data_IF_825505470957
#
_entry.id   IF_825505470957
#
_cell.length_a   1.000
_cell.length_b   1.000
_cell.length_c   1.000
_cell.angle_alpha   90.00
_cell.angle_beta   90.00
_cell.angle_gamma   90.00
#
_symmetry.space_group_name_H-M   'P 1'
#
loop_
_entity.id
_entity.type
_entity.pdbx_description
1 polymer ?
2 water ?
#
# COMPACT_ATOMS: atom_id res chain seq x y z
N UNK A 2 17.92 -15.24 -3.66
CA UNK A 2 18.32 -15.59 -5.02
C UNK A 2 19.46 -14.68 -5.51
N UNK A 3 19.13 -13.71 -6.38
CA UNK A 3 20.10 -12.70 -6.82
C UNK A 3 20.33 -11.60 -5.78
N UNK A 4 19.37 -11.38 -4.89
CA UNK A 4 19.49 -10.34 -3.89
C UNK A 4 18.14 -9.70 -3.64
N UNK A 5 18.18 -8.59 -2.90
CA UNK A 5 16.98 -7.85 -2.55
C UNK A 5 17.17 -6.40 -2.98
N UNK A 6 16.19 -5.86 -3.68
CA UNK A 6 16.14 -4.44 -3.99
C UNK A 6 15.11 -3.79 -3.07
N UNK A 7 15.56 -2.90 -2.19
CA UNK A 7 14.67 -2.15 -1.31
C UNK A 7 14.46 -0.76 -1.88
N UNK A 8 13.21 -0.41 -2.15
CA UNK A 8 13.00 0.94 -2.65
C UNK A 8 11.73 1.55 -2.07
N UNK A 9 11.75 2.87 -2.01
CA UNK A 9 10.65 3.64 -1.44
C UNK A 9 9.66 3.88 -2.57
N UNK A 10 8.50 3.22 -2.49
CA UNK A 10 7.44 3.41 -3.47
C UNK A 10 6.67 4.70 -3.24
N UNK A 11 6.70 5.24 -2.02
CA UNK A 11 6.03 6.51 -1.73
C UNK A 11 6.67 7.14 -0.50
N UNK A 12 6.87 8.44 -0.57
CA UNK A 12 7.37 9.24 0.54
C UNK A 12 6.58 10.54 0.47
N UNK A 13 5.60 10.70 1.35
CA UNK A 13 4.57 11.73 1.18
C UNK A 13 4.32 12.42 2.51
N UNK A 14 4.61 13.72 2.56
CA UNK A 14 4.35 14.55 3.72
C UNK A 14 2.97 15.18 3.53
N UNK A 15 2.16 15.14 4.58
CA UNK A 15 0.76 15.53 4.53
C UNK A 15 0.40 16.32 5.78
N UNK A 16 -0.51 17.30 5.67
CA UNK A 16 -1.04 17.95 6.87
C UNK A 16 -1.97 17.07 7.69
N UNK A 17 -2.41 15.93 7.16
CA UNK A 17 -3.38 15.09 7.85
C UNK A 17 -2.68 14.31 8.96
N UNK A 18 -3.39 14.10 10.07
CA UNK A 18 -2.78 13.44 11.22
C UNK A 18 -2.46 11.96 10.92
N UNK A 19 -1.37 11.44 11.50
CA UNK A 19 -0.93 10.09 11.09
C UNK A 19 -1.88 8.99 11.48
N UNK A 20 -2.54 9.09 12.65
CA UNK A 20 -3.51 8.07 13.02
C UNK A 20 -4.60 7.95 11.98
N UNK A 21 -4.98 9.08 11.35
CA UNK A 21 -6.08 9.03 10.40
C UNK A 21 -5.66 8.39 9.09
N UNK A 22 -4.48 8.75 8.58
CA UNK A 22 -3.97 8.14 7.36
C UNK A 22 -3.71 6.65 7.56
N UNK A 23 -3.19 6.30 8.72
CA UNK A 23 -3.00 4.89 9.05
C UNK A 23 -4.30 4.12 8.91
N UNK A 24 -5.38 4.62 9.52
CA UNK A 24 -6.68 3.95 9.41
C UNK A 24 -7.13 3.87 7.95
N UNK A 25 -6.97 4.96 7.21
CA UNK A 25 -7.45 4.96 5.83
C UNK A 25 -6.65 4.00 4.95
N UNK A 26 -5.32 3.93 5.12
CA UNK A 26 -4.52 3.18 4.15
C UNK A 26 -4.29 1.73 4.52
N UNK A 27 -4.26 1.41 5.81
CA UNK A 27 -3.85 0.08 6.23
C UNK A 27 -4.92 -0.69 7.00
N UNK A 28 -5.82 -0.03 7.71
CA UNK A 28 -6.80 -0.72 8.56
C UNK A 28 -8.15 -0.83 7.89
N UNK A 29 -8.67 0.30 7.37
CA UNK A 29 -10.00 0.37 6.78
C UNK A 29 -9.96 0.56 5.27
N UNK A 30 -8.81 0.29 4.63
CA UNK A 30 -8.70 0.51 3.19
C UNK A 30 -9.67 -0.35 2.40
N UNK A 31 -10.03 -1.54 2.91
CA UNK A 31 -10.93 -2.40 2.16
C UNK A 31 -12.32 -1.79 2.01
N UNK A 32 -12.70 -0.88 2.91
CA UNK A 32 -13.94 -0.12 2.77
C UNK A 32 -13.72 1.19 2.04
N UNK A 33 -12.66 1.92 2.41
CA UNK A 33 -12.44 3.26 1.88
C UNK A 33 -12.03 3.24 0.41
N UNK A 34 -11.05 2.40 0.04
CA UNK A 34 -10.42 2.59 -1.27
C UNK A 34 -11.36 2.32 -2.44
N UNK A 35 -12.20 1.27 -2.42
CA UNK A 35 -13.13 1.10 -3.56
C UNK A 35 -14.12 2.25 -3.69
N UNK A 36 -14.52 2.89 -2.59
CA UNK A 36 -15.42 4.04 -2.66
C UNK A 36 -14.69 5.31 -3.11
N UNK A 37 -13.53 5.60 -2.52
CA UNK A 37 -12.90 6.91 -2.73
C UNK A 37 -12.02 6.93 -3.97
N UNK A 38 -11.44 5.79 -4.34
CA UNK A 38 -10.50 5.79 -5.44
C UNK A 38 -10.85 4.64 -6.41
N UNK A 39 -12.10 4.57 -6.89
CA UNK A 39 -12.48 3.44 -7.77
C UNK A 39 -11.68 3.38 -9.05
N UNK A 40 -11.02 4.47 -9.45
CA UNK A 40 -10.20 4.42 -10.65
C UNK A 40 -8.90 3.66 -10.44
N UNK A 41 -8.51 3.40 -9.19
CA UNK A 41 -7.32 2.61 -8.91
C UNK A 41 -7.62 1.26 -8.27
N UNK A 42 -8.73 1.14 -7.55
CA UNK A 42 -9.07 -0.06 -6.80
C UNK A 42 -10.52 -0.44 -7.10
N UNK A 43 -10.71 -1.57 -7.80
CA UNK A 43 -12.07 -2.03 -8.06
C UNK A 43 -12.72 -2.55 -6.79
N UNK A 44 -12.05 -3.44 -6.08
CA UNK A 44 -12.61 -3.98 -4.86
C UNK A 44 -11.46 -4.56 -4.05
N UNK A 45 -11.72 -4.73 -2.76
CA UNK A 45 -10.80 -5.40 -1.84
C UNK A 45 -11.63 -6.38 -1.01
N UNK A 46 -11.28 -7.66 -1.06
CA UNK A 46 -11.99 -8.70 -0.33
C UNK A 46 -11.06 -9.36 0.68
N UNK A 47 -11.62 -9.75 1.82
CA UNK A 47 -10.86 -10.59 2.76
C UNK A 47 -10.83 -12.01 2.21
N UNK A 48 -9.63 -12.48 1.86
CA UNK A 48 -9.38 -13.89 1.54
C UNK A 48 -9.28 -14.72 2.81
N UNK A 49 -8.77 -14.13 3.89
CA UNK A 49 -8.61 -14.83 5.15
C UNK A 49 -8.79 -13.80 6.24
N UNK A 50 -9.61 -14.12 7.25
CA UNK A 50 -10.00 -13.15 8.25
C UNK A 50 -11.19 -12.32 7.78
N UNK A 51 -11.69 -11.46 8.67
CA UNK A 51 -12.77 -10.55 8.33
C UNK A 51 -12.55 -9.14 8.89
N UNK A 52 -11.36 -8.85 9.36
CA UNK A 52 -11.00 -7.52 9.85
C UNK A 52 -9.50 -7.47 9.71
N UNK A 53 -8.96 -6.25 9.62
CA UNK A 53 -7.52 -6.11 9.49
C UNK A 53 -6.86 -6.56 10.78
N UNK A 54 -6.09 -7.63 10.69
CA UNK A 54 -5.49 -8.22 11.86
C UNK A 54 -4.28 -8.99 11.39
N UNK A 55 -3.32 -9.18 12.29
CA UNK A 55 -2.18 -10.03 11.95
C UNK A 55 -2.68 -11.38 11.47
N UNK A 56 -2.16 -11.85 10.33
CA UNK A 56 -2.56 -13.10 9.70
C UNK A 56 -3.64 -12.99 8.63
N UNK A 57 -4.37 -11.88 8.58
CA UNK A 57 -5.40 -11.77 7.55
C UNK A 57 -4.75 -11.65 6.16
N UNK A 58 -5.53 -11.98 5.14
CA UNK A 58 -5.12 -11.87 3.75
C UNK A 58 -6.19 -11.06 3.02
N UNK A 59 -5.78 -9.96 2.41
CA UNK A 59 -6.69 -9.15 1.61
C UNK A 59 -6.31 -9.26 0.14
N UNK A 60 -7.30 -9.46 -0.71
CA UNK A 60 -7.08 -9.47 -2.15
C UNK A 60 -7.52 -8.13 -2.70
N UNK A 61 -6.61 -7.43 -3.35
CA UNK A 61 -6.90 -6.14 -3.97
C UNK A 61 -7.06 -6.41 -5.46
N UNK A 62 -8.21 -6.02 -6.00
CA UNK A 62 -8.53 -6.20 -7.41
C UNK A 62 -8.49 -4.84 -8.08
N UNK A 63 -7.71 -4.74 -9.20
CA UNK A 63 -7.48 -3.49 -9.92
C UNK A 63 -8.40 -3.38 -11.14
N UNK A 64 -8.73 -2.16 -11.56
CA UNK A 64 -9.60 -1.99 -12.73
C UNK A 64 -9.03 -2.65 -13.98
N UNK A 65 -9.92 -2.80 -14.97
CA UNK A 65 -9.53 -3.36 -16.27
C UNK A 65 -8.40 -2.56 -16.90
N UNK A 66 -8.44 -1.23 -16.75
CA UNK A 66 -7.34 -0.37 -17.18
C UNK A 66 -5.99 -0.93 -16.75
N UNK A 67 -5.87 -1.32 -15.48
CA UNK A 67 -4.57 -1.50 -14.85
C UNK A 67 -3.73 -2.54 -15.58
N UNK A 68 -2.40 -2.40 -15.54
CA UNK A 68 -1.52 -3.39 -16.18
C UNK A 68 -1.52 -4.75 -15.50
N UNK A 69 -2.04 -4.84 -14.28
CA UNK A 69 -2.13 -6.11 -13.56
C UNK A 69 -3.56 -6.27 -13.04
N UNK A 70 -3.88 -7.46 -12.58
CA UNK A 70 -5.25 -7.70 -12.19
C UNK A 70 -5.45 -7.81 -10.68
N UNK A 71 -4.48 -8.34 -9.94
CA UNK A 71 -4.75 -8.56 -8.52
C UNK A 71 -3.49 -8.88 -7.74
N UNK A 72 -3.63 -8.71 -6.42
CA UNK A 72 -2.59 -9.01 -5.46
C UNK A 72 -3.27 -9.53 -4.20
N UNK A 73 -2.65 -10.52 -3.55
CA UNK A 73 -3.09 -11.06 -2.27
C UNK A 73 -2.01 -10.71 -1.25
N UNK A 74 -2.37 -9.89 -0.26
CA UNK A 74 -1.44 -9.33 0.71
C UNK A 74 -1.73 -9.95 2.07
N UNK A 75 -0.75 -10.66 2.61
CA UNK A 75 -0.86 -11.28 3.92
C UNK A 75 -0.25 -10.36 4.98
N UNK A 76 -1.04 -10.00 6.00
CA UNK A 76 -0.58 -9.04 7.00
C UNK A 76 0.25 -9.78 8.06
N UNK A 77 1.53 -9.44 8.16
CA UNK A 77 2.41 -10.19 9.06
C UNK A 77 2.70 -9.46 10.36
N UNK A 78 2.67 -8.13 10.36
CA UNK A 78 2.96 -7.38 11.58
C UNK A 78 2.15 -6.09 11.57
N UNK A 79 1.60 -5.71 12.72
CA UNK A 79 0.90 -4.43 12.90
C UNK A 79 1.40 -3.82 14.19
N UNK A 80 1.83 -2.56 14.13
CA UNK A 80 2.15 -1.82 15.36
C UNK A 80 1.39 -0.52 15.25
N UNK A 81 0.13 -0.53 15.71
CA UNK A 81 -0.74 0.62 15.52
C UNK A 81 -0.23 1.84 16.27
N UNK A 82 0.47 1.62 17.38
CA UNK A 82 1.00 2.73 18.16
C UNK A 82 2.05 3.50 17.37
N UNK A 83 2.79 2.82 16.49
CA UNK A 83 3.76 3.44 15.62
C UNK A 83 3.23 3.63 14.20
N UNK A 84 1.94 3.34 13.97
CA UNK A 84 1.32 3.49 12.65
C UNK A 84 2.08 2.70 11.60
N UNK A 85 2.40 1.45 11.94
CA UNK A 85 3.25 0.59 11.13
C UNK A 85 2.54 -0.70 10.76
N UNK A 86 2.69 -1.12 9.50
CA UNK A 86 2.17 -2.40 9.08
C UNK A 86 3.14 -3.02 8.08
N UNK A 87 3.36 -4.32 8.20
CA UNK A 87 4.17 -5.06 7.24
C UNK A 87 3.29 -6.14 6.64
N UNK A 88 3.31 -6.25 5.32
CA UNK A 88 2.59 -7.33 4.67
C UNK A 88 3.45 -7.95 3.58
N UNK A 89 3.09 -9.18 3.22
CA UNK A 89 3.81 -9.94 2.21
C UNK A 89 2.86 -10.25 1.07
N UNK A 90 3.28 -9.97 -0.17
CA UNK A 90 2.44 -10.35 -1.30
C UNK A 90 2.64 -11.84 -1.56
N UNK A 91 1.61 -12.65 -1.30
CA UNK A 91 1.76 -14.10 -1.42
C UNK A 91 1.28 -14.63 -2.76
N UNK A 92 0.62 -13.80 -3.56
CA UNK A 92 0.07 -14.21 -4.84
C UNK A 92 -0.28 -12.95 -5.62
N UNK A 93 -0.17 -13.03 -6.94
CA UNK A 93 -0.62 -11.91 -7.74
C UNK A 93 0.21 -11.68 -8.99
N UNK A 94 -0.19 -10.70 -9.81
CA UNK A 94 0.50 -10.40 -11.05
C UNK A 94 0.94 -8.94 -11.12
N UNK A 95 0.99 -8.26 -9.98
CA UNK A 95 1.37 -6.85 -9.92
C UNK A 95 2.87 -6.65 -9.76
N UNK A 96 3.62 -7.64 -9.96
CA UNK A 96 5.05 -7.56 -9.74
C UNK A 96 5.75 -7.01 -10.96
N UNK A 97 6.84 -6.29 -10.75
CA UNK A 97 7.81 -6.11 -11.83
C UNK A 97 8.34 -7.48 -12.26
N UNK A 98 8.38 -7.70 -13.58
CA UNK A 98 8.60 -9.00 -14.22
C UNK A 98 9.56 -9.94 -13.50
N UNK A 99 10.51 -9.38 -12.78
CA UNK A 99 11.66 -10.13 -12.29
C UNK A 99 11.66 -10.29 -10.77
N UNK A 100 10.49 -10.43 -10.14
CA UNK A 100 10.39 -10.43 -8.68
C UNK A 100 9.92 -11.80 -8.21
N UNK A 101 10.74 -12.47 -7.39
CA UNK A 101 10.37 -13.76 -6.83
C UNK A 101 9.41 -13.64 -5.64
N UNK A 102 9.44 -12.52 -4.93
CA UNK A 102 8.83 -12.44 -3.61
C UNK A 102 8.90 -10.99 -3.16
N UNK A 103 7.82 -10.42 -2.63
CA UNK A 103 7.81 -9.00 -2.31
C UNK A 103 7.19 -8.75 -0.94
N UNK A 104 7.86 -7.91 -0.16
CA UNK A 104 7.48 -7.58 1.20
C UNK A 104 7.34 -6.07 1.26
N UNK A 105 6.31 -5.59 1.95
CA UNK A 105 6.01 -4.16 1.98
C UNK A 105 5.84 -3.67 3.40
N UNK A 106 6.28 -2.44 3.66
CA UNK A 106 6.10 -1.80 4.96
C UNK A 106 5.45 -0.44 4.72
N UNK A 107 4.29 -0.21 5.33
CA UNK A 107 3.61 1.08 5.28
C UNK A 107 3.80 1.71 6.65
N UNK A 108 4.36 2.92 6.70
CA UNK A 108 4.63 3.58 7.96
C UNK A 108 4.14 5.01 7.86
N UNK A 109 3.59 5.50 8.96
CA UNK A 109 3.16 6.89 9.08
C UNK A 109 3.84 7.47 10.30
N UNK A 110 4.42 8.64 10.13
CA UNK A 110 5.25 9.27 11.13
C UNK A 110 4.62 10.62 11.47
N UNK A 111 4.59 10.93 12.75
CA UNK A 111 4.16 12.25 13.19
C UNK A 111 5.25 13.27 12.88
N UNK A 112 4.88 14.37 12.24
CA UNK A 112 5.81 15.47 12.02
C UNK A 112 5.20 16.73 12.62
N UNK A 113 5.84 17.87 12.37
CA UNK A 113 5.22 19.14 12.74
C UNK A 113 4.25 19.63 11.67
N UNK A 114 4.53 19.37 10.39
CA UNK A 114 3.59 19.71 9.33
C UNK A 114 2.37 18.79 9.31
N UNK A 115 2.41 17.65 10.01
CA UNK A 115 1.32 16.68 10.04
C UNK A 115 1.80 15.23 10.12
N UNK A 116 2.00 14.61 8.96
CA UNK A 116 2.45 13.23 8.84
C UNK A 116 3.51 13.13 7.76
N UNK A 117 4.37 12.11 7.89
CA UNK A 117 5.19 11.66 6.77
C UNK A 117 4.86 10.19 6.53
N UNK A 118 4.36 9.88 5.34
CA UNK A 118 3.96 8.53 4.97
C UNK A 118 5.05 7.91 4.11
N UNK A 119 5.49 6.71 4.47
CA UNK A 119 6.53 6.00 3.73
C UNK A 119 6.03 4.60 3.42
N UNK A 120 6.05 4.22 2.16
CA UNK A 120 5.73 2.86 1.76
C UNK A 120 6.95 2.27 1.08
N UNK A 121 7.48 1.20 1.64
CA UNK A 121 8.77 0.65 1.25
C UNK A 121 8.54 -0.75 0.73
N UNK A 122 9.20 -1.09 -0.37
CA UNK A 122 9.05 -2.40 -0.98
C UNK A 122 10.39 -3.11 -0.88
N UNK A 123 10.35 -4.40 -0.58
CA UNK A 123 11.54 -5.24 -0.54
C UNK A 123 11.32 -6.31 -1.60
N UNK A 124 11.98 -6.15 -2.75
CA UNK A 124 11.80 -7.04 -3.90
C UNK A 124 12.93 -8.05 -3.92
N UNK A 125 12.60 -9.32 -3.72
CA UNK A 125 13.60 -10.39 -3.85
C UNK A 125 13.70 -10.78 -5.31
N UNK A 126 14.87 -10.60 -5.90
CA UNK A 126 15.04 -10.69 -7.35
C UNK A 126 15.57 -12.07 -7.73
N UNK A 127 15.04 -12.62 -8.83
CA UNK A 127 15.51 -13.88 -9.38
C UNK A 127 16.90 -13.70 -10.03
N UNK A 128 17.49 -14.81 -10.44
CA UNK A 128 18.83 -14.79 -10.99
C UNK A 128 18.87 -13.86 -12.15
N UNK A 129 19.86 -12.98 -12.09
CA UNK A 129 20.10 -11.93 -13.05
C UNK A 129 18.91 -11.23 -13.56
N UNK A 130 18.12 -10.74 -12.64
CA UNK A 130 16.93 -10.03 -12.95
C UNK A 130 17.24 -8.56 -12.85
N UNK A 131 17.38 -7.97 -14.00
CA UNK A 131 17.62 -6.54 -14.12
C UNK A 131 16.42 -5.78 -13.57
N UNK A 132 16.68 -4.69 -12.85
CA UNK A 132 15.58 -3.82 -12.44
C UNK A 132 15.98 -2.36 -12.57
N UNK A 133 15.04 -1.55 -13.06
CA UNK A 133 15.27 -0.15 -13.36
C UNK A 133 14.13 0.70 -12.81
N UNK A 134 14.36 2.01 -12.81
CA UNK A 134 13.36 2.95 -12.32
C UNK A 134 12.05 2.83 -13.09
N UNK A 135 12.14 2.63 -14.41
CA UNK A 135 10.93 2.52 -15.21
C UNK A 135 10.05 1.37 -14.77
N UNK A 136 10.62 0.40 -14.06
CA UNK A 136 9.81 -0.73 -13.61
C UNK A 136 8.95 -0.38 -12.41
N UNK A 137 9.34 0.61 -11.61
CA UNK A 137 8.58 0.98 -10.42
C UNK A 137 7.93 2.36 -10.53
N UNK A 138 8.27 3.16 -11.55
CA UNK A 138 7.65 4.48 -11.66
C UNK A 138 6.13 4.42 -11.86
N UNK A 139 5.56 3.48 -12.63
CA UNK A 139 4.08 3.42 -12.69
C UNK A 139 3.43 3.25 -11.34
N UNK A 140 3.96 2.35 -10.50
CA UNK A 140 3.43 2.19 -9.15
C UNK A 140 3.61 3.46 -8.34
N UNK A 141 4.80 4.06 -8.40
CA UNK A 141 5.03 5.29 -7.64
C UNK A 141 4.02 6.36 -8.03
N UNK A 142 3.81 6.55 -9.34
CA UNK A 142 2.90 7.60 -9.80
C UNK A 142 1.45 7.29 -9.42
N UNK A 143 1.03 6.03 -9.57
CA UNK A 143 -0.33 5.67 -9.16
C UNK A 143 -0.56 5.86 -7.68
N UNK A 144 0.44 5.52 -6.86
CA UNK A 144 0.30 5.62 -5.41
C UNK A 144 0.18 7.08 -4.98
N UNK A 145 0.95 7.97 -5.61
CA UNK A 145 0.85 9.40 -5.28
C UNK A 145 -0.55 9.93 -5.60
N UNK A 146 -1.12 9.51 -6.73
CA UNK A 146 -2.48 9.95 -7.10
C UNK A 146 -3.51 9.41 -6.13
N UNK A 147 -3.38 8.13 -5.75
CA UNK A 147 -4.26 7.56 -4.74
C UNK A 147 -4.16 8.31 -3.43
N UNK A 148 -2.93 8.58 -2.97
CA UNK A 148 -2.78 9.33 -1.73
C UNK A 148 -3.47 10.69 -1.84
N UNK A 149 -3.25 11.38 -2.97
CA UNK A 149 -3.86 12.69 -3.18
C UNK A 149 -5.37 12.64 -2.99
N UNK A 150 -6.02 11.63 -3.58
CA UNK A 150 -7.48 11.53 -3.47
C UNK A 150 -7.90 11.21 -2.04
N UNK A 151 -7.18 10.30 -1.37
CA UNK A 151 -7.52 9.94 0.01
C UNK A 151 -7.27 11.12 0.93
N UNK A 152 -6.18 11.85 0.71
CA UNK A 152 -5.89 13.02 1.53
C UNK A 152 -7.04 14.02 1.47
N UNK A 153 -7.49 14.34 0.26
CA UNK A 153 -8.57 15.32 0.07
C UNK A 153 -9.85 14.85 0.76
N UNK A 154 -10.16 13.55 0.65
CA UNK A 154 -11.32 12.99 1.35
C UNK A 154 -11.24 13.22 2.86
N UNK A 155 -10.07 12.98 3.45
CA UNK A 155 -9.92 13.14 4.89
C UNK A 155 -9.95 14.61 5.29
N UNK A 156 -9.47 15.50 4.42
CA UNK A 156 -9.59 16.93 4.70
C UNK A 156 -11.06 17.34 4.68
N UNK A 157 -11.80 16.84 3.70
CA UNK A 157 -13.20 17.21 3.52
C UNK A 157 -14.10 16.59 4.57
N UNK A 158 -13.63 15.51 5.22
CA UNK A 158 -14.36 14.76 6.23
C UNK A 158 -13.51 14.73 7.50
N UNK A 159 -13.37 15.87 8.18
CA UNK A 159 -12.36 15.96 9.23
C UNK A 159 -12.59 15.00 10.39
N UNK A 160 -13.81 14.52 10.63
CA UNK A 160 -14.01 13.62 11.77
C UNK A 160 -13.81 12.16 11.42
N UNK A 161 -13.63 11.83 10.15
CA UNK A 161 -13.46 10.43 9.76
C UNK A 161 -12.12 9.92 10.29
N UNK A 162 -12.14 8.86 11.11
CA UNK A 162 -10.97 8.27 11.76
C UNK A 162 -10.33 9.17 12.81
N UNK A 163 -11.01 10.23 13.25
CA UNK A 163 -10.38 11.12 14.23
C UNK A 163 -10.54 10.51 15.62
#
# INVERSE_FOLDING_TARGET
GSMGVFTCTLADITSPVAPARLFQAFTIDNHNLMPKVVPQFVKSIDFVQGDSTAVGCVKQINFPADAPFTYVKNRVDEIDASKYYLKYTCIEGDAFPDTVEYAVYEDTFEQTETGSRCKMVAHYHLKGDSVMKEEDVAPAKEGIQKMFKAVEEHLIANPQLYA
#
